data_IF_405214880254
#
_entry.id   IF_405214880254
#
_cell.length_a   1.000
_cell.length_b   1.000
_cell.length_c   1.000
_cell.angle_alpha   90.00
_cell.angle_beta   90.00
_cell.angle_gamma   90.00
#
_symmetry.space_group_name_H-M   'P 1'
#
loop_
_entity.id
_entity.type
_entity.pdbx_description
1 polymer ?
#
# COMPACT_ATOMS: atom_id res chain seq x y z
N UNK A 1 12.66 20.34 -8.13
CA UNK A 1 12.71 19.06 -8.32
C UNK A 1 12.50 18.26 -7.12
N UNK A 2 12.89 17.91 -6.19
CA UNK A 2 12.47 17.13 -4.98
C UNK A 2 10.97 17.13 -4.75
N UNK A 3 10.19 18.06 -5.10
CA UNK A 3 9.37 18.79 -4.47
C UNK A 3 8.14 17.65 -5.26
N UNK A 4 8.74 17.99 -6.68
CA UNK A 4 8.07 16.70 -8.07
C UNK A 4 7.50 15.53 -7.39
N UNK A 5 8.90 14.90 -6.69
CA UNK A 5 8.78 13.43 -6.92
C UNK A 5 7.82 13.19 -5.46
N UNK A 6 8.09 14.19 -4.48
CA UNK A 6 7.21 13.41 -3.15
C UNK A 6 5.54 13.82 -3.91
N UNK A 7 5.08 14.67 -4.76
CA UNK A 7 4.18 15.19 -5.51
C UNK A 7 3.90 13.33 -5.58
N UNK A 8 4.93 12.91 -6.63
CA UNK A 8 4.17 11.59 -7.71
C UNK A 8 4.35 10.35 -6.73
N UNK A 9 4.78 10.95 -5.63
CA UNK A 9 4.62 9.52 -4.39
C UNK A 9 3.46 9.78 -3.91
N UNK A 10 3.26 10.70 -3.11
CA UNK A 10 1.56 10.71 -2.97
C UNK A 10 0.50 10.14 -4.02
N UNK A 11 1.19 10.34 -5.38
CA UNK A 11 0.01 9.73 -6.13
C UNK A 11 0.40 8.27 -5.77
N UNK A 12 1.77 7.94 -6.16
CA UNK A 12 1.97 6.51 -5.96
C UNK A 12 0.97 5.83 -4.90
N UNK A 13 1.40 6.55 -3.89
CA UNK A 13 0.20 5.72 -2.92
C UNK A 13 -1.13 5.18 -3.11
N UNK A 14 -1.56 5.74 -3.62
CA UNK A 14 -3.13 5.75 -3.82
C UNK A 14 -3.02 4.97 -5.18
N UNK A 15 -1.94 4.73 -5.87
CA UNK A 15 -1.95 3.75 -7.03
C UNK A 15 -2.46 4.56 -8.45
N UNK A 16 -1.92 5.93 -8.22
CA UNK A 16 -1.81 6.54 -9.70
C UNK A 16 -0.58 7.28 -9.95
N UNK A 17 -0.75 6.46 -11.60
CA UNK A 17 0.89 6.61 -12.23
C UNK A 17 1.21 8.35 -12.16
N UNK A 18 2.42 8.49 -11.71
CA UNK A 18 2.99 9.52 -12.10
C UNK A 18 3.97 10.22 -13.04
N UNK A 19 4.09 11.39 -12.82
CA UNK A 19 5.24 11.70 -13.96
C UNK A 19 6.28 11.20 -14.16
N UNK A 20 7.22 10.76 -13.21
CA UNK A 20 8.57 10.08 -12.83
C UNK A 20 8.18 8.40 -12.14
N UNK A 21 7.12 8.11 -11.69
CA UNK A 21 6.88 6.62 -10.83
C UNK A 21 5.47 6.03 -11.96
N UNK A 22 6.23 4.73 -12.33
CA UNK A 22 5.25 4.38 -13.74
C UNK A 22 4.84 3.03 -12.91
N UNK A 23 3.59 2.75 -13.34
CA UNK A 23 2.85 1.39 -12.76
C UNK A 23 3.13 0.35 -13.82
N UNK A 24 3.85 -0.66 -13.43
CA UNK A 24 4.08 -1.80 -14.75
C UNK A 24 3.14 -2.96 -14.07
N UNK A 25 2.23 -3.36 -14.53
CA UNK A 25 1.30 -4.95 -14.55
C UNK A 25 2.58 -5.97 -15.22
N UNK A 26 2.61 -6.78 -13.88
CA UNK A 26 3.25 -8.06 -14.71
C UNK A 26 3.01 -9.04 -14.88
N UNK A 27 3.55 -9.54 -16.35
CA UNK A 27 2.62 -10.21 -17.26
C UNK A 27 2.94 -11.64 -17.12
N UNK A 28 1.38 -12.20 -16.59
CA UNK A 28 1.10 -13.64 -15.97
C UNK A 28 1.25 -13.73 -14.27
N UNK A 29 0.58 -12.86 -13.70
CA UNK A 29 0.19 -12.88 -12.48
C UNK A 29 -1.18 -11.94 -12.26
N UNK A 30 -1.96 -12.28 -12.94
CA UNK A 30 -3.24 -11.34 -12.23
C UNK A 30 -3.26 -10.60 -11.10
N UNK A 31 -3.39 -9.28 -11.32
CA UNK A 31 -3.46 -8.18 -10.04
C UNK A 31 -1.94 -7.85 -9.50
N UNK A 32 -0.75 -8.39 -9.84
CA UNK A 32 0.35 -8.14 -9.16
C UNK A 32 1.20 -7.11 -10.23
N UNK A 33 0.96 -5.98 -9.29
CA UNK A 33 1.60 -4.47 -10.36
C UNK A 33 3.62 -4.07 -9.60
N UNK A 34 4.22 -3.51 -10.42
CA UNK A 34 5.49 -3.52 -9.80
C UNK A 34 5.56 -1.65 -10.36
N UNK A 35 5.93 -1.04 -9.35
CA UNK A 35 6.18 0.50 -9.55
C UNK A 35 7.75 0.83 -9.65
N UNK A 36 8.25 1.42 -10.78
CA UNK A 36 9.57 1.50 -11.42
C UNK A 36 9.60 3.03 -11.35
N UNK A 37 10.71 3.72 -10.57
CA UNK A 37 11.24 5.04 -11.42
C UNK A 37 11.50 5.58 -12.67
N UNK A 38 11.25 5.31 -13.29
CA UNK A 38 11.28 6.08 -15.01
C UNK A 38 12.98 6.68 -15.20
N UNK A 39 14.05 6.29 -15.64
CA UNK A 39 15.12 6.34 -16.29
C UNK A 39 14.94 8.10 -16.65
N UNK A 40 14.60 8.73 -17.10
CA UNK A 40 14.39 9.93 -17.47
C UNK A 40 14.43 11.03 -16.26
N UNK A 41 14.25 10.56 -15.09
CA UNK A 41 15.07 11.40 -13.62
C UNK A 41 16.69 11.27 -14.52
N UNK A 42 17.26 10.57 -14.42
CA UNK A 42 18.39 10.75 -14.51
C UNK A 42 19.18 11.68 -15.60
N UNK A 43 18.45 11.71 -16.88
CA UNK A 43 19.00 12.54 -17.86
C UNK A 43 18.26 13.82 -17.89
N UNK A 44 17.38 14.64 -16.72
CA UNK A 44 16.92 16.20 -16.59
C UNK A 44 18.24 16.53 -16.14
N UNK A 45 18.87 15.67 -15.07
CA UNK A 45 20.23 16.25 -14.14
C UNK A 45 21.22 16.65 -15.04
N UNK A 46 21.74 16.11 -16.02
CA UNK A 46 23.05 15.94 -17.00
C UNK A 46 22.68 17.38 -17.63
N UNK A 47 21.67 17.60 -17.62
CA UNK A 47 21.03 19.07 -18.47
C UNK A 47 21.82 20.35 -18.08
N UNK A 48 21.44 20.46 -16.64
CA UNK A 48 21.80 21.38 -16.26
C UNK A 48 23.13 21.51 -15.35
N UNK A 49 24.38 20.88 -15.72
CA UNK A 49 25.33 20.85 -14.93
C UNK A 49 26.14 21.96 -15.83
N UNK A 50 26.35 22.58 -17.21
CA UNK A 50 27.04 23.53 -17.92
C UNK A 50 27.64 24.63 -17.14
N UNK A 51 27.08 25.14 -15.93
CA UNK A 51 27.02 26.34 -15.40
C UNK A 51 26.93 26.68 -14.11
N UNK A 52 26.94 26.10 -12.97
CA UNK A 52 26.61 26.52 -11.53
C UNK A 52 27.41 25.88 -10.35
N UNK A 53 28.52 26.69 -9.83
CA UNK A 53 28.99 25.99 -8.21
C UNK A 53 28.89 24.76 -7.85
N UNK A 54 30.07 24.46 -8.17
CA UNK A 54 30.14 22.71 -7.21
C UNK A 54 29.42 22.61 -5.84
N UNK A 55 29.75 23.31 -4.90
CA UNK A 55 29.02 23.23 -3.72
C UNK A 55 27.81 22.88 -3.33
N UNK A 56 26.63 23.55 -4.26
CA UNK A 56 25.13 23.37 -4.33
C UNK A 56 25.17 22.31 -5.78
N UNK A 57 25.88 21.67 -6.07
CA UNK A 57 25.92 20.75 -6.72
C UNK A 57 25.88 19.19 -5.87
N UNK A 58 26.75 19.20 -5.15
CA UNK A 58 27.00 17.42 -4.32
C UNK A 58 25.97 17.64 -3.24
N UNK A 59 25.49 18.91 -2.70
CA UNK A 59 24.13 18.90 -2.03
C UNK A 59 23.12 18.18 -2.72
N UNK A 60 22.65 18.79 -3.38
CA UNK A 60 21.32 18.23 -4.68
C UNK A 60 21.54 16.93 -5.14
N UNK A 61 22.88 16.79 -5.34
CA UNK A 61 22.98 14.78 -5.54
C UNK A 61 22.55 14.00 -4.59
N UNK A 62 22.99 14.51 -3.51
CA UNK A 62 22.70 13.93 -2.43
C UNK A 62 21.37 13.54 -1.58
N UNK A 63 20.43 14.58 -1.28
CA UNK A 63 19.24 14.52 -1.31
C UNK A 63 18.47 14.03 -2.48
N UNK A 64 18.63 14.05 -3.54
CA UNK A 64 18.10 13.40 -4.97
C UNK A 64 18.58 12.00 -4.13
N UNK A 65 19.85 11.10 -4.38
CA UNK A 65 19.88 10.19 -3.68
C UNK A 65 18.69 9.58 -2.74
N UNK A 66 19.08 9.99 -2.19
CA UNK A 66 18.01 9.84 -0.62
C UNK A 66 16.68 9.63 -0.95
N UNK A 67 16.27 10.52 -1.44
CA UNK A 67 14.97 10.60 -2.00
C UNK A 67 14.33 9.20 -2.78
N UNK A 68 15.21 8.79 -4.07
CA UNK A 68 15.27 7.76 -4.68
C UNK A 68 15.02 6.56 -4.22
N UNK A 69 15.87 6.47 -2.77
CA UNK A 69 16.08 5.30 -2.12
C UNK A 69 14.72 5.49 -1.28
N UNK A 70 14.16 6.33 -0.45
CA UNK A 70 12.76 6.49 0.33
C UNK A 70 11.87 5.95 -0.55
N UNK A 71 12.05 6.19 -2.17
CA UNK A 71 10.57 5.95 -3.12
C UNK A 71 10.68 4.26 -3.06
N UNK A 72 12.11 3.69 -3.34
CA UNK A 72 11.98 2.47 -3.91
C UNK A 72 11.45 1.97 -2.45
N UNK A 73 11.83 1.99 -1.13
CA UNK A 73 11.38 1.63 0.05
C UNK A 73 9.75 1.52 0.21
N UNK A 74 9.52 2.66 -0.37
CA UNK A 74 7.62 2.81 -0.57
C UNK A 74 7.03 1.85 -1.43
N UNK A 75 7.71 2.05 -2.62
CA UNK A 75 6.78 0.84 -3.55
C UNK A 75 6.08 -0.53 -2.73
N UNK A 76 6.75 -0.97 -1.91
CA UNK A 76 5.83 -2.05 -1.12
C UNK A 76 4.88 -1.97 -0.44
N UNK A 77 5.03 -1.07 -0.11
CA UNK A 77 3.32 -0.21 0.44
C UNK A 77 2.13 0.04 -0.80
N UNK A 78 3.16 0.43 -2.00
CA UNK A 78 2.26 0.98 -2.93
C UNK A 78 1.78 -0.55 -3.98
N UNK A 79 2.71 -1.23 -3.65
CA UNK A 79 2.04 -2.85 -4.69
C UNK A 79 0.93 -3.56 -3.59
N UNK A 80 1.04 -3.41 -2.27
CA UNK A 80 0.35 -4.10 -1.28
C UNK A 80 -1.27 -3.07 -1.42
N UNK A 81 -1.17 -1.97 -1.31
CA UNK A 81 -1.91 -0.97 -1.68
C UNK A 81 -3.18 -1.49 -2.79
N UNK A 82 -2.42 -1.36 -3.94
CA UNK A 82 -3.13 -2.25 -5.53
C UNK A 82 -3.68 -3.31 -5.24
N UNK A 83 -2.86 -4.58 -4.17
CA UNK A 83 -3.86 -5.57 -4.61
C UNK A 83 -4.35 -5.62 -3.49
N UNK A 84 -4.31 -5.35 -2.57
CA UNK A 84 -6.17 -5.06 -1.48
C UNK A 84 -6.80 -4.46 -2.16
N UNK A 85 -6.56 -3.11 -2.98
CA UNK A 85 -7.71 -2.98 -3.55
C UNK A 85 -8.65 -3.64 -4.82
N UNK A 86 -7.28 -4.42 -5.38
CA UNK A 86 -8.44 -5.49 -6.63
C UNK A 86 -9.01 -6.41 -5.72
N UNK A 87 -8.50 -6.95 -4.72
CA UNK A 87 -9.13 -8.15 -3.80
C UNK A 87 -10.42 -7.70 -3.44
N UNK A 88 -10.49 -6.38 -2.71
CA UNK A 88 -11.99 -5.92 -2.71
C UNK A 88 -13.00 -5.68 -3.74
N UNK A 89 -12.25 -5.13 -5.17
CA UNK A 89 -12.96 -5.08 -6.13
C UNK A 89 -13.19 -6.38 -7.05
N UNK A 90 -12.46 -7.79 -6.87
CA UNK A 90 -12.96 -8.54 -7.25
C UNK A 90 -13.79 -9.59 -6.64
N UNK A 91 -13.78 -9.31 -5.20
CA UNK A 91 -14.44 -10.28 -4.10
C UNK A 91 -16.31 -9.35 -3.85
N UNK A 92 -16.73 -8.33 -5.03
CA UNK A 92 -17.38 -7.88 -4.70
C UNK A 92 -18.01 -8.93 -5.45
N UNK A 93 -17.84 -9.48 -6.42
CA UNK A 93 -18.88 -10.39 -7.13
C UNK A 93 -19.98 -11.57 -6.40
N UNK A 94 -20.81 -11.78 -6.27
CA UNK A 94 -21.91 -12.56 -6.18
C UNK A 94 -21.59 -13.74 -5.38
N UNK A 95 -20.38 -14.39 -6.27
CA UNK A 95 -19.74 -15.75 -6.15
C UNK A 95 -19.01 -15.89 -4.74
N UNK A 96 -18.68 -15.36 -3.91
CA UNK A 96 -17.53 -15.66 -2.96
C UNK A 96 -17.79 -15.80 -2.03
N UNK A 97 -19.29 -16.26 -1.26
CA UNK A 97 -19.71 -15.97 0.00
C UNK A 97 -19.69 -14.91 1.29
N UNK A 98 -20.44 -15.32 2.15
CA UNK A 98 -20.60 -13.57 2.93
C UNK A 98 -19.34 -14.06 3.90
N UNK A 99 -18.74 -14.58 4.27
CA UNK A 99 -17.08 -14.62 5.08
C UNK A 99 -16.53 -13.55 3.73
N UNK A 100 -16.30 -13.74 2.93
CA UNK A 100 -15.43 -12.72 2.28
C UNK A 100 -15.72 -11.99 1.69
N UNK A 101 -17.79 -11.48 1.97
CA UNK A 101 -18.30 -10.08 1.14
C UNK A 101 -17.65 -9.55 2.53
N UNK A 102 -17.75 -9.88 3.85
CA UNK A 102 -17.71 -9.30 5.04
C UNK A 102 -15.93 -8.69 5.28
N UNK A 103 -15.09 -9.66 5.31
CA UNK A 103 -13.78 -9.36 4.81
C UNK A 103 -13.24 -8.60 3.70
N UNK A 104 -13.69 -8.14 2.69
CA UNK A 104 -13.49 -6.92 1.46
C UNK A 104 -14.33 -5.77 2.02
N UNK A 105 -15.59 -5.92 3.02
CA UNK A 105 -16.13 -4.86 3.52
C UNK A 105 -14.90 -4.08 4.34
N UNK A 106 -14.88 -4.98 5.56
CA UNK A 106 -13.73 -4.52 6.66
C UNK A 106 -12.52 -3.92 6.04
N UNK A 107 -12.01 -4.55 5.11
CA UNK A 107 -10.77 -4.13 4.02
C UNK A 107 -10.99 -2.72 3.51
N UNK A 108 -12.10 -2.54 2.81
CA UNK A 108 -12.17 -1.38 2.25
C UNK A 108 -12.82 -0.52 3.26
N UNK A 109 -13.09 -0.69 4.37
CA UNK A 109 -13.15 0.53 5.49
C UNK A 109 -11.97 0.89 5.84
N UNK A 110 -10.68 -0.03 5.77
CA UNK A 110 -9.30 0.31 5.92
C UNK A 110 -8.58 1.08 5.21
N UNK A 111 -8.78 0.76 3.99
CA UNK A 111 -7.97 1.20 2.84
C UNK A 111 -8.60 2.99 2.58
N UNK A 112 -10.03 3.16 3.03
CA UNK A 112 -10.49 4.40 3.02
C UNK A 112 -9.76 5.24 3.99
N UNK A 113 -9.56 4.38 5.38
CA UNK A 113 -8.81 5.52 6.58
C UNK A 113 -7.33 5.61 6.23
N UNK A 114 -6.85 4.27 5.10
CA UNK A 114 -5.49 4.93 4.48
C UNK A 114 -5.13 5.85 3.50
N UNK A 115 -6.32 6.11 3.14
CA UNK A 115 -6.54 6.85 1.73
C UNK A 115 -6.64 8.39 2.67
N UNK A 116 -7.50 8.87 3.45
CA UNK A 116 -8.02 9.80 4.00
C UNK A 116 -6.48 9.90 4.69
N UNK A 117 -5.38 9.23 5.31
CA UNK A 117 -4.26 9.43 5.82
C UNK A 117 -2.97 9.93 4.65
N UNK A 118 -3.48 9.22 3.91
CA UNK A 118 -2.54 10.04 2.52
C UNK A 118 -3.16 11.77 1.85
N UNK A 119 -4.16 11.72 2.38
CA UNK A 119 -4.73 12.70 1.64
C UNK A 119 -4.40 14.13 2.96
N UNK A 120 -4.40 13.80 4.09
CA UNK A 120 -3.58 14.46 5.31
C UNK A 120 -2.37 14.90 5.08
N UNK A 121 -1.60 13.74 4.61
CA UNK A 121 -0.13 14.45 4.40
C UNK A 121 0.18 14.77 3.17
N UNK A 122 -0.53 14.64 2.05
CA UNK A 122 -0.52 15.88 0.88
C UNK A 122 -0.67 16.83 1.59
N UNK A 123 -2.33 17.13 2.04
CA UNK A 123 -2.60 18.84 2.88
C UNK A 123 -1.09 19.46 3.04
N UNK A 124 -0.88 18.79 4.20
CA UNK A 124 0.56 18.92 4.84
C UNK A 124 2.10 19.47 4.01
N UNK A 125 1.94 18.73 2.88
CA UNK A 125 2.94 18.84 1.71
C UNK A 125 2.71 20.10 1.26
N UNK A 126 1.69 20.40 1.07
CA UNK A 126 0.74 21.68 0.14
C UNK A 126 0.97 22.78 1.20
N UNK A 127 1.09 22.58 2.60
CA UNK A 127 1.50 23.87 3.31
C UNK A 127 3.07 23.88 3.44
N UNK A 128 3.97 22.96 2.95
CA UNK A 128 4.72 23.24 3.25
C UNK A 128 5.70 22.46 4.98
N UNK A 129 4.66 21.78 5.52
CA UNK A 129 5.29 21.59 6.71
C UNK A 129 5.35 19.66 6.71
N UNK A 130 5.20 19.33 5.60
CA UNK A 130 5.91 17.69 5.57
C UNK A 130 7.54 17.78 4.98
N UNK A 131 8.07 16.66 5.93
CA UNK A 131 9.79 16.37 5.54
C UNK A 131 9.52 14.77 4.89
N UNK A 132 10.74 15.16 4.50
CA UNK A 132 10.72 13.28 3.81
C UNK A 132 11.18 12.63 4.57
N UNK A 133 11.47 12.87 5.65
CA UNK A 133 11.76 11.99 7.09
C UNK A 133 9.93 11.71 7.59
N UNK A 134 9.54 12.78 7.87
CA UNK A 134 8.32 12.64 8.25
C UNK A 134 6.76 11.72 7.34
N UNK A 135 7.34 11.54 5.82
CA UNK A 135 6.47 10.99 5.31
C UNK A 135 7.21 9.51 5.50
N UNK A 136 8.31 9.39 5.40
CA UNK A 136 9.10 7.88 5.35
C UNK A 136 8.24 7.44 6.87
N UNK A 137 7.94 7.89 7.88
CA UNK A 137 8.26 7.85 9.08
C UNK A 137 6.30 7.20 9.74
N UNK A 138 5.39 8.42 8.70
CA UNK A 138 3.86 7.56 8.45
C UNK A 138 3.74 6.21 7.31
N UNK A 139 4.80 6.50 6.76
CA UNK A 139 4.43 5.07 5.58
C UNK A 139 4.98 4.22 6.09
N UNK A 140 6.14 3.52 7.44
CA UNK A 140 6.93 2.43 7.78
C UNK A 140 5.49 2.29 8.70
N UNK A 141 4.92 3.61 9.38
CA UNK A 141 3.64 1.85 10.44
C UNK A 141 2.57 1.46 9.63
N UNK A 142 2.48 2.02 8.13
CA UNK A 142 1.40 1.35 7.49
C UNK A 142 1.76 0.21 6.62
N UNK A 143 2.83 0.24 6.71
CA UNK A 143 3.65 -0.77 6.02
C UNK A 143 3.64 -2.44 6.54
N UNK A 144 3.76 -2.77 7.73
CA UNK A 144 3.15 -4.05 8.83
C UNK A 144 1.70 -4.07 8.35
N UNK A 145 1.08 -3.33 8.48
CA UNK A 145 -0.42 -3.72 8.84
C UNK A 145 -0.75 -3.78 7.52
N UNK A 146 -0.76 -3.22 6.04
CA UNK A 146 -0.82 -3.27 4.86
C UNK A 146 -0.12 -4.44 3.93
N UNK A 147 0.75 -4.76 4.48
CA UNK A 147 1.64 -6.07 4.17
C UNK A 147 1.42 -7.56 4.97
N UNK A 148 0.75 -7.46 6.20
CA UNK A 148 0.35 -8.42 6.61
C UNK A 148 -1.27 -8.78 5.72
N UNK A 149 -2.00 -7.81 5.56
CA UNK A 149 -3.38 -7.95 4.69
C UNK A 149 -2.83 -8.46 3.23
N UNK A 150 -2.00 -8.18 2.92
CA UNK A 150 -1.98 -8.68 1.37
C UNK A 150 -1.45 -9.73 1.59
N UNK A 151 -0.42 -10.45 2.25
CA UNK A 151 0.51 -11.53 2.40
C UNK A 151 -1.40 -12.43 2.64
N UNK A 152 -2.14 -12.01 3.56
CA UNK A 152 -3.55 -12.98 3.39
C UNK A 152 -4.21 -12.85 2.26
N UNK A 153 -4.27 -11.66 1.74
CA UNK A 153 -5.09 -11.26 0.53
C UNK A 153 -4.99 -12.50 -0.85
N UNK A 154 -2.83 -12.53 -0.56
CA UNK A 154 -2.37 -13.28 -1.98
C UNK A 154 -2.90 -15.28 -1.65
N UNK A 155 -2.92 -15.14 -0.38
CA UNK A 155 -3.05 -16.56 0.07
C UNK A 155 -4.76 -16.96 0.04
N UNK A 156 -5.19 -15.82 0.07
CA UNK A 156 -6.51 -16.29 -0.10
C UNK A 156 -7.30 -16.12 -1.71
N UNK A 157 -6.39 -15.46 -2.19
CA UNK A 157 -6.94 -15.65 -4.11
C UNK A 157 -6.34 -16.89 -5.00
N UNK A 158 -5.00 -17.11 -4.70
CA UNK A 158 -4.36 -18.54 -4.63
C UNK A 158 -5.10 -19.80 -4.55
N UNK A 159 -5.91 -19.74 -3.29
CA UNK A 159 -6.13 -20.87 -2.66
C UNK A 159 -7.57 -20.90 -3.21
N UNK A 160 -8.21 -19.76 -3.43
CA UNK A 160 -9.89 -19.30 -3.86
C UNK A 160 -10.49 -19.74 -2.86
N UNK A 161 -10.01 -19.23 -1.36
CA UNK A 161 -10.78 -19.60 -0.07
C UNK A 161 -12.03 -18.97 -0.20
N UNK A 162 -13.32 -19.84 0.40
CA UNK A 162 -14.45 -19.62 0.92
C UNK A 162 -14.96 -20.05 2.41
N UNK A 163 -15.74 -18.71 3.05
CA UNK A 163 -16.49 -19.41 4.15
C UNK A 163 -14.97 -19.75 5.27
N UNK A 164 -15.29 -20.84 5.90
CA UNK A 164 -14.26 -21.36 6.92
C UNK A 164 -13.02 -21.55 6.88
N UNK A 165 -12.55 -21.62 5.24
CA UNK A 165 -11.15 -21.63 5.08
C UNK A 165 -10.32 -20.28 5.17
N UNK A 166 -11.27 -19.44 4.65
CA UNK A 166 -10.74 -17.54 5.08
C UNK A 166 -11.16 -17.16 6.69
N UNK A 167 -11.51 -17.89 7.48
CA UNK A 167 -11.02 -17.70 8.67
C UNK A 167 -10.40 -18.22 9.36
N UNK A 168 -10.40 -19.65 8.88
CA UNK A 168 -8.78 -20.06 9.46
C UNK A 168 -7.53 -19.71 8.65
N UNK A 169 -7.55 -18.95 7.71
CA UNK A 169 -5.88 -17.89 7.32
C UNK A 169 -5.91 -16.82 8.23
N UNK A 170 -7.46 -16.26 8.08
CA UNK A 170 -7.45 -15.19 9.29
C UNK A 170 -6.62 -14.84 10.63
N UNK A 171 -7.47 -16.53 11.08
CA UNK A 171 -6.85 -16.68 12.48
C UNK A 171 -5.52 -17.38 12.73
N UNK A 172 -5.00 -18.23 11.82
CA UNK A 172 -3.40 -18.66 11.40
C UNK A 172 -2.61 -17.52 10.94
N UNK A 173 -2.78 -16.42 10.69
CA UNK A 173 -2.02 -15.15 9.89
C UNK A 173 -2.04 -14.53 11.10
N UNK A 174 -2.88 -14.23 11.82
CA UNK A 174 -3.36 -13.32 13.74
C UNK A 174 -2.32 -14.00 14.41
N UNK A 175 -2.28 -15.35 14.44
CA UNK A 175 -1.62 -15.84 15.63
C UNK A 175 0.34 -15.75 14.70
N UNK A 176 0.59 -15.82 13.41
CA UNK A 176 1.78 -15.62 13.15
C UNK A 176 2.46 -14.49 13.77
N UNK A 177 1.64 -13.76 13.78
CA UNK A 177 1.71 -11.96 13.73
C UNK A 177 1.51 -11.64 15.32
N UNK A 178 2.48 -12.89 16.06
CA UNK A 178 1.99 -12.37 17.54
C UNK A 178 3.13 -11.72 18.41
N UNK A 179 4.10 -11.34 17.33
CA UNK A 179 5.11 -10.02 17.83
C UNK A 179 4.71 -8.71 17.54
N UNK A 180 3.74 -8.65 16.68
CA UNK A 180 3.43 -7.34 16.43
C UNK A 180 1.49 -6.97 17.06
N UNK A 181 1.70 -6.14 17.93
CA UNK A 181 0.49 -5.95 18.63
C UNK A 181 -0.67 -5.18 17.98
N UNK A 182 -0.01 -4.42 16.95
CA UNK A 182 -0.62 -3.29 16.14
C UNK A 182 -1.39 -4.77 15.22
N UNK A 183 -0.85 -5.11 14.32
CA UNK A 183 -0.89 -5.63 12.56
C UNK A 183 -2.34 -7.13 13.79
N UNK A 184 -1.69 -7.36 14.67
CA UNK A 184 -2.50 -8.97 15.21
C UNK A 184 -4.05 -8.09 15.54
N UNK A 185 -4.09 -6.99 16.14
CA UNK A 185 -5.27 -6.38 16.51
C UNK A 185 -5.98 -5.90 15.18
N UNK A 186 -4.80 -5.98 14.02
CA UNK A 186 -6.01 -5.40 13.13
C UNK A 186 -6.73 -6.38 12.72
N UNK A 187 -6.07 -7.76 12.41
CA UNK A 187 -5.89 -9.10 11.71
C UNK A 187 -7.54 -9.82 12.92
N UNK A 188 -7.52 -9.08 13.71
CA UNK A 188 -8.33 -9.69 14.82
C UNK A 188 -9.94 -9.47 14.57
N UNK A 189 -9.80 -8.03 14.61
CA UNK A 189 -10.75 -6.74 14.34
C UNK A 189 -11.39 -7.18 12.93
N UNK A 190 -10.68 -7.47 11.74
CA UNK A 190 -11.30 -8.18 10.46
C UNK A 190 -11.40 -9.50 10.94
N UNK A 191 -11.00 -10.63 11.59
CA UNK A 191 -11.60 -11.79 12.00
C UNK A 191 -13.26 -11.52 12.89
N UNK A 192 -13.13 -10.69 13.52
CA UNK A 192 -14.41 -10.48 13.81
C UNK A 192 -15.43 -10.25 12.87
N UNK A 193 -15.24 -9.38 12.20
CA UNK A 193 -16.26 -8.99 11.31
C UNK A 193 -16.45 -9.82 10.45
N UNK A 194 -15.35 -11.10 10.13
CA UNK A 194 -15.93 -11.99 9.28
C UNK A 194 -16.84 -13.32 9.71
N UNK A 195 -16.62 -13.13 11.24
CA UNK A 195 -16.95 -14.89 11.78
C UNK A 195 -18.35 -13.97 12.03
N UNK A 196 -19.16 -12.82 12.44
CA UNK A 196 -19.69 -12.49 12.70
C UNK A 196 -20.82 -12.43 11.61
N UNK A 197 -20.50 -12.20 10.02
CA UNK A 197 -21.22 -12.90 9.12
C UNK A 197 -21.93 -14.38 9.25
N UNK A 198 -20.32 -14.96 9.22
CA UNK A 198 -20.76 -16.58 9.52
C UNK A 198 -21.56 -16.96 10.75
N UNK A 199 -21.71 -16.36 11.51
CA UNK A 199 -22.36 -16.92 12.87
C UNK A 199 -23.63 -16.51 12.65
N UNK A 200 -24.24 -15.09 11.89
CA UNK A 200 -25.94 -14.33 11.33
C UNK A 200 -26.07 -15.73 10.90
N UNK A 201 -25.50 -16.46 9.34
CA UNK A 201 -25.90 -17.28 8.77
C UNK A 201 -26.41 -18.50 9.72
N UNK A 202 -25.65 -18.86 10.75
CA UNK A 202 -26.05 -20.36 11.31
C UNK A 202 -27.20 -19.87 12.46
N UNK A 203 -27.03 -18.76 12.86
CA UNK A 203 -29.04 -18.17 13.62
C UNK A 203 -30.22 -18.14 12.71
N UNK A 204 -29.59 -18.55 11.34
CA UNK A 204 -30.86 -18.48 10.59
C UNK A 204 -31.58 -19.85 9.85
N UNK A 205 -30.87 -20.73 10.62
CA UNK A 205 -31.19 -22.42 10.19
C UNK A 205 -31.70 -23.01 11.75
#
# INVERSE_FOLDING_TARGET
>A
QELLVIDDLLSALVGIEGRYISIKRVRGKEGYVVFQIDSSMDLALQVSCDHAEKGRIYLGLANLLLLQELTRRIFPLCEDFVLASQFVESRSHFKTGLVNHALAAALRAFLLDYQAMVAQLEHQFRLGRLSVQGLWFFCQRMMSSLNALAVLIEKAMSNNTSGSATLNLLHSQAKAMAGDSAVRSLLEKMTDCASAAYLRMLERF
#
